data_IF_457774214302
#
_entry.id   IF_457774214302
#
_cell.length_a   1.000
_cell.length_b   1.000
_cell.length_c   1.000
_cell.angle_alpha   90.00
_cell.angle_beta   90.00
_cell.angle_gamma   90.00
#
_symmetry.space_group_name_H-M   'P 1'
#
loop_
_entity.id
_entity.type
_entity.pdbx_description
1 polymer ?
#
# COMPACT_ATOMS: atom_id res chain seq x y z
N UNK A 1 -10.05 21.24 -5.25
CA UNK A 1 -10.70 20.63 -4.20
C UNK A 1 -8.89 19.34 -3.87
N UNK A 2 -8.53 19.21 -2.85
CA UNK A 2 -7.25 18.44 -2.89
C UNK A 2 -7.60 17.11 -2.60
N UNK A 3 -6.80 16.34 -3.12
CA UNK A 3 -7.71 14.46 -3.17
C UNK A 3 -6.38 14.49 -2.09
N UNK A 4 -7.07 13.86 -0.63
CA UNK A 4 -6.40 13.22 -0.08
C UNK A 4 -5.30 11.98 0.19
N UNK A 5 -4.46 12.33 -0.01
CA UNK A 5 -3.24 10.43 0.25
C UNK A 5 -3.38 9.83 1.80
N UNK A 6 -4.16 8.16 1.39
CA UNK A 6 -4.85 7.63 2.93
C UNK A 6 -3.34 6.52 2.60
N UNK A 7 -2.69 6.82 3.53
CA UNK A 7 -1.58 5.44 3.55
C UNK A 7 -1.87 4.09 4.41
N UNK A 8 -2.01 3.04 4.06
CA UNK A 8 -2.33 1.65 4.50
C UNK A 8 -3.85 1.30 4.83
N UNK A 9 -4.51 2.56 3.66
CA UNK A 9 -6.07 2.37 4.26
C UNK A 9 -6.72 2.17 2.27
N UNK A 10 -7.61 1.25 2.59
CA UNK A 10 -7.90 0.13 3.30
C UNK A 10 -7.50 -1.28 3.75
N UNK A 11 -7.15 -1.23 4.49
CA UNK A 11 -6.30 -2.85 5.15
C UNK A 11 -7.97 -3.84 5.19
N UNK A 12 -8.79 -3.58 4.82
CA UNK A 12 -10.35 -4.65 4.75
C UNK A 12 -11.16 -3.97 3.77
N UNK A 13 -11.83 -4.67 2.58
CA UNK A 13 -12.59 -4.44 2.12
C UNK A 13 -13.51 -3.56 1.82
N UNK A 14 -14.56 -3.87 3.38
CA UNK A 14 -15.59 -3.25 3.83
C UNK A 14 -15.03 -1.65 4.42
N UNK A 15 -13.97 -1.49 4.79
CA UNK A 15 -13.85 -0.14 5.07
C UNK A 15 -13.44 0.67 3.37
N UNK A 16 -13.01 0.23 2.69
CA UNK A 16 -12.83 0.98 1.02
C UNK A 16 -14.53 1.23 0.89
N UNK A 17 -15.74 0.32 0.82
CA UNK A 17 -16.54 0.25 0.99
C UNK A 17 -17.45 1.66 1.57
N UNK A 18 -17.01 1.92 2.77
CA UNK A 18 -17.93 2.35 3.86
C UNK A 18 -16.68 4.04 3.63
N UNK A 19 -15.71 4.07 3.17
CA UNK A 19 -15.46 5.16 2.87
C UNK A 19 -16.11 5.77 1.70
N UNK A 20 -16.22 5.26 0.71
CA UNK A 20 -16.61 5.32 -0.64
C UNK A 20 -18.13 6.24 -0.23
N UNK A 21 -19.17 5.16 0.96
CA UNK A 21 -20.14 5.62 1.07
C UNK A 21 -20.59 7.53 1.95
N UNK A 22 -19.32 7.28 2.69
CA UNK A 22 -19.46 8.30 3.39
C UNK A 22 -18.32 9.42 3.42
N UNK A 23 -17.72 9.58 2.69
CA UNK A 23 -16.73 10.73 1.96
C UNK A 23 -16.80 11.01 0.14
N UNK A 24 -15.66 10.19 -0.34
CA UNK A 24 -15.78 10.31 -1.47
C UNK A 24 -15.26 9.14 -1.96
N UNK A 25 -15.68 8.91 -3.64
CA UNK A 25 -15.43 7.60 -4.22
C UNK A 25 -13.48 7.62 -4.62
N UNK A 26 -12.99 6.50 -4.62
CA UNK A 26 -11.62 6.28 -4.67
C UNK A 26 -10.98 6.68 -5.91
N UNK A 27 -10.24 8.15 -6.21
CA UNK A 27 -9.40 8.02 -7.56
C UNK A 27 -9.05 7.00 -8.18
N UNK A 28 -7.40 6.83 -7.22
CA UNK A 28 -6.70 5.33 -7.52
C UNK A 28 -6.20 5.05 -6.45
N UNK A 29 -5.72 3.60 -6.43
CA UNK A 29 -5.33 2.85 -5.46
C UNK A 29 -4.00 2.44 -5.88
N UNK A 30 -2.80 2.91 -5.32
CA UNK A 30 -1.35 3.12 -5.25
C UNK A 30 -0.87 1.57 -4.68
N UNK A 31 -0.78 0.40 -5.69
CA UNK A 31 0.01 -0.41 -4.75
C UNK A 31 1.62 -0.95 -5.19
N UNK A 32 2.46 -0.81 -4.18
CA UNK A 32 3.60 -0.77 -3.81
C UNK A 32 3.73 -2.62 -3.31
N UNK A 33 3.98 -2.98 -4.49
CA UNK A 33 4.15 -4.52 -4.81
C UNK A 33 5.78 -5.03 -4.42
N UNK A 34 6.34 -5.84 -3.09
CA UNK A 34 7.20 -6.37 -3.00
C UNK A 34 7.11 -8.03 -2.19
N UNK A 35 8.63 -8.61 -2.88
CA UNK A 35 8.71 -10.04 -2.29
C UNK A 35 8.70 -9.97 -0.79
N UNK A 36 8.19 -10.54 -0.30
CA UNK A 36 8.33 -11.22 1.41
C UNK A 36 9.17 -11.06 2.01
N UNK A 37 10.10 -11.79 1.00
CA UNK A 37 11.59 -11.76 2.05
C UNK A 37 11.87 -10.20 1.92
N UNK A 38 11.71 -9.28 0.91
CA UNK A 38 11.98 -7.98 0.77
C UNK A 38 11.56 -7.31 2.04
N UNK A 39 10.10 -7.33 1.63
CA UNK A 39 9.50 -7.00 3.35
C UNK A 39 9.88 -7.12 4.40
N UNK A 40 10.07 -8.87 4.66
CA UNK A 40 10.82 -9.08 5.90
C UNK A 40 12.35 -8.31 6.58
N UNK A 41 13.19 -8.52 5.33
CA UNK A 41 14.66 -7.39 5.59
C UNK A 41 14.40 -6.44 6.41
N UNK A 42 13.60 -5.56 5.29
CA UNK A 42 13.00 -4.15 5.78
C UNK A 42 12.08 -3.69 7.03
N UNK A 43 11.74 -5.04 7.31
CA UNK A 43 11.41 -4.69 8.58
C UNK A 43 12.40 -5.11 10.01
N UNK A 44 12.57 -5.83 9.62
CA UNK A 44 13.65 -6.10 10.59
C UNK A 44 14.84 -5.36 10.96
N UNK A 45 15.17 -4.85 9.50
CA UNK A 45 16.43 -3.47 10.02
C UNK A 45 15.75 -2.45 9.96
N UNK A 46 14.52 -2.60 10.19
CA UNK A 46 13.59 -1.39 10.75
C UNK A 46 13.41 -1.46 12.63
N UNK A 47 13.30 -2.63 12.91
CA UNK A 47 12.97 -3.15 14.14
C UNK A 47 14.42 -2.90 14.95
N UNK A 48 15.66 -2.96 14.38
CA UNK A 48 17.19 -2.92 14.98
C UNK A 48 16.97 -1.03 15.07
N UNK A 49 16.61 -0.63 14.26
CA UNK A 49 16.93 0.97 14.37
C UNK A 49 16.02 1.91 15.30
N UNK A 50 14.89 1.68 14.78
CA UNK A 50 14.01 2.19 15.60
C UNK A 50 13.20 2.01 16.84
N UNK A 51 14.09 0.89 17.43
CA UNK A 51 13.95 0.54 18.59
C UNK A 51 12.14 0.08 19.36
N UNK A 52 11.41 -0.57 17.93
CA UNK A 52 10.16 -0.89 17.89
C UNK A 52 9.95 -2.18 18.62
N UNK A 53 9.48 -2.43 19.86
CA UNK A 53 9.50 -3.96 20.26
C UNK A 53 8.75 -4.24 19.87
N UNK A 54 7.63 -4.10 19.17
CA UNK A 54 6.69 -5.42 18.31
C UNK A 54 7.29 -6.04 17.27
N UNK A 55 8.45 -5.70 16.34
CA UNK A 55 8.56 -5.84 15.36
C UNK A 55 9.34 -7.32 15.57
N UNK A 56 9.21 -8.34 16.33
CA UNK A 56 9.48 -9.28 16.57
C UNK A 56 9.32 -10.66 14.79
N UNK A 57 10.00 -11.14 14.80
CA UNK A 57 9.62 -12.35 13.41
C UNK A 57 8.12 -13.12 13.58
N UNK A 58 7.82 -13.42 14.45
CA UNK A 58 6.24 -14.26 14.70
C UNK A 58 5.70 -13.23 14.36
N UNK A 59 5.44 -12.01 14.72
CA UNK A 59 4.97 -10.97 14.09
C UNK A 59 4.61 -9.95 13.10
N UNK A 60 5.78 -9.93 12.24
CA UNK A 60 6.10 -9.79 11.09
C UNK A 60 5.16 -11.04 10.16
N UNK A 61 5.60 -11.88 10.10
CA UNK A 61 5.08 -13.54 9.99
C UNK A 61 3.47 -12.85 9.75
N UNK A 62 2.56 -12.75 11.31
CA UNK A 62 1.02 -12.86 11.04
C UNK A 62 0.93 -11.78 9.98
N UNK A 63 1.60 -10.68 10.40
CA UNK A 63 1.11 -9.23 9.97
C UNK A 63 1.23 -9.60 8.07
N UNK A 64 2.44 -10.44 7.20
CA UNK A 64 1.96 -10.78 5.80
C UNK A 64 1.11 -11.46 5.65
N UNK A 65 0.68 -12.50 6.45
CA UNK A 65 -0.64 -13.54 6.22
C UNK A 65 -1.52 -13.08 6.33
N UNK A 66 -1.85 -11.64 7.06
CA UNK A 66 -3.26 -10.76 7.62
C UNK A 66 -3.24 -10.31 6.06
N UNK A 67 -1.81 -9.58 5.79
CA UNK A 67 -1.59 -8.63 4.65
C UNK A 67 -1.90 -9.33 3.70
N UNK A 68 -1.69 -10.46 3.23
CA UNK A 68 -2.08 -11.42 1.80
C UNK A 68 -3.40 -11.77 2.06
N UNK A 69 -3.98 -12.39 2.88
CA UNK A 69 -5.65 -12.41 3.08
C UNK A 69 -6.37 -11.74 2.80
N UNK A 70 -5.96 -10.42 2.86
CA UNK A 70 -7.13 -9.32 2.88
C UNK A 70 -6.88 -8.32 1.83
N UNK A 71 -5.83 -8.04 1.16
CA UNK A 71 -4.97 -7.74 -0.15
C UNK A 71 -5.94 -8.08 -0.87
N UNK A 72 -5.74 -8.92 -1.09
CA UNK A 72 -6.11 -9.74 -2.45
C UNK A 72 -7.86 -9.20 -2.96
N UNK A 73 -8.85 -9.82 -2.15
CA UNK A 73 -10.41 -8.73 -1.93
C UNK A 73 -10.26 -7.29 -2.44
N UNK A 74 -8.99 -6.36 -2.06
CA UNK A 74 -8.96 -4.95 -2.09
C UNK A 74 -8.61 -4.89 -3.32
N UNK A 75 -7.52 -5.49 -3.83
CA UNK A 75 -7.00 -5.58 -5.03
C UNK A 75 -8.12 -5.37 -6.01
N UNK A 76 -8.73 -6.48 -5.81
CA UNK A 76 -10.21 -7.27 -6.79
C UNK A 76 -10.95 -6.13 -7.22
N UNK A 77 -11.71 -5.77 -5.95
CA UNK A 77 -12.68 -4.98 -5.95
C UNK A 77 -12.13 -3.68 -6.61
N UNK A 78 -10.74 -3.22 -6.89
CA UNK A 78 -10.48 -1.87 -7.18
C UNK A 78 -9.21 -2.14 -8.20
N UNK A 79 -9.79 -3.36 -9.05
CA UNK A 79 -8.95 -3.53 -10.52
C UNK A 79 -9.27 -2.43 -11.36
N UNK A 80 -9.77 -1.78 -11.56
CA UNK A 80 -10.10 -0.67 -12.59
C UNK A 80 -8.90 0.48 -12.18
N UNK A 81 -9.02 0.62 -10.78
CA UNK A 81 -8.38 2.16 -10.10
C UNK A 81 -7.11 1.45 -9.88
N UNK A 82 -6.43 0.60 -9.31
CA UNK A 82 -5.62 -0.05 -8.74
C UNK A 82 -4.25 0.11 -10.33
N UNK A 83 -2.84 0.80 -9.23
CA UNK A 83 -1.74 0.76 -10.10
C UNK A 83 -0.79 -0.13 -8.77
N UNK A 84 -0.27 -0.84 -9.97
CA UNK A 84 0.80 -1.51 -9.22
C UNK A 84 2.17 -1.21 -9.59
N UNK A 85 3.22 -0.79 -8.52
CA UNK A 85 4.79 -0.17 -8.28
C UNK A 85 5.71 -1.34 -8.02
N UNK A 86 6.48 -1.65 -8.42
CA UNK A 86 7.03 -2.74 -7.94
C UNK A 86 8.53 -1.91 -7.22
N UNK A 87 8.15 -2.64 -5.46
CA UNK A 87 9.05 -1.47 -4.82
C UNK A 87 10.57 -2.26 -4.32
N UNK A 88 11.19 -3.55 -5.21
CA UNK A 88 12.35 -3.75 -5.74
C UNK A 88 13.47 -3.46 -5.90
N UNK A 89 12.85 -1.75 -6.83
CA UNK A 89 13.88 -1.14 -6.89
C UNK A 89 14.48 0.02 -5.85
N UNK A 90 15.24 0.63 -6.20
CA UNK A 90 15.98 1.85 -5.65
C UNK A 90 14.05 3.19 -5.05
N UNK A 91 14.62 3.65 -3.83
CA UNK A 91 13.55 4.47 -3.64
C UNK A 91 13.11 5.94 -4.36
N UNK A 92 14.34 6.15 -5.21
CA UNK A 92 14.49 7.15 -6.01
C UNK A 92 13.35 6.44 -7.45
N UNK A 93 13.54 5.57 -7.57
CA UNK A 93 13.38 4.94 -8.92
C UNK A 93 11.70 4.33 -8.34
N UNK A 94 11.20 3.87 -7.24
CA UNK A 94 9.53 3.79 -6.91
C UNK A 94 9.09 4.85 -6.73
N UNK A 95 9.55 6.32 -6.26
CA UNK A 95 9.18 7.31 -6.31
C UNK A 95 9.05 8.02 -7.45
N UNK A 96 10.25 7.84 -8.83
CA UNK A 96 9.84 8.14 -9.79
C UNK A 96 8.24 7.46 -10.38
N UNK A 97 8.13 6.64 -10.78
CA UNK A 97 6.92 5.99 -10.99
C UNK A 97 5.91 6.45 -10.39
N UNK A 98 5.99 6.46 -9.06
CA UNK A 98 4.82 6.85 -8.11
C UNK A 98 4.49 8.08 -8.98
N UNK A 99 5.17 9.00 -9.15
CA UNK A 99 5.27 10.70 -9.62
C UNK A 99 4.50 10.67 -10.66
N UNK A 100 5.09 9.61 -11.79
CA UNK A 100 4.49 9.45 -13.36
C UNK A 100 3.01 9.23 -13.14
N UNK A 101 2.65 8.04 -12.12
CA UNK A 101 1.12 7.33 -11.91
C UNK A 101 0.09 8.46 -11.88
N UNK A 102 0.86 9.71 -10.50
CA UNK A 102 -0.15 10.94 -10.17
C UNK A 102 0.08 11.51 -11.27
N UNK A 103 0.92 12.13 -11.42
CA UNK A 103 0.18 13.00 -12.41
C UNK A 103 -0.47 12.57 -13.72
N UNK A 104 -0.55 11.36 -14.30
CA UNK A 104 -1.24 11.01 -15.02
C UNK A 104 -3.00 11.16 -14.61
N UNK A 105 -3.04 10.66 -13.21
CA UNK A 105 -4.17 11.11 -12.32
C UNK A 105 -5.03 12.40 -12.58
N UNK A 106 -3.81 12.99 -12.20
CA UNK A 106 -4.09 14.73 -12.24
C UNK A 106 -4.27 15.33 -13.24
N UNK A 107 -3.41 15.23 -14.60
CA UNK A 107 -3.83 15.43 -15.59
C UNK A 107 -5.18 15.11 -16.31
N UNK A 108 -5.65 14.23 -15.59
CA UNK A 108 -7.30 13.65 -16.67
C UNK A 108 -8.11 14.08 -15.72
N UNK A 109 -8.14 14.78 -14.03
CA UNK A 109 -9.19 15.27 -13.44
C UNK A 109 -9.38 16.98 -13.95
#
# INVERSE_FOLDING_TARGET
FRTPLLDGYPREKKQGEEFEIAIKPVDMVLYLESKDETMVQRLLKRAETSGRSDDNLETIQKRLQTFHANNDPIIEAYKSKVVIISAEQSAEAVFAEAEKQLDALVATN
#
